data_IF_460730560232
#
_entry.id   IF_460730560232
#
_cell.length_a   1.000
_cell.length_b   1.000
_cell.length_c   1.000
_cell.angle_alpha   90.00
_cell.angle_beta   90.00
_cell.angle_gamma   90.00
#
_symmetry.space_group_name_H-M   'P 1'
#
loop_
_entity.id
_entity.type
_entity.pdbx_description
1 polymer ?
#
# COMPACT_ATOMS: atom_id res chain seq x y z
N UNK A 1 15.10 -16.91 1.35
CA UNK A 1 14.48 -16.04 0.13
C UNK A 1 15.07 -15.25 -0.51
N UNK A 2 15.61 -14.62 -1.42
CA UNK A 2 16.10 -13.20 -1.66
C UNK A 2 14.42 -12.79 -2.35
N UNK A 3 14.66 -11.46 -1.66
CA UNK A 3 13.56 -10.33 -2.17
C UNK A 3 13.92 -9.86 -3.26
N UNK A 4 13.35 -9.66 -4.74
CA UNK A 4 13.81 -8.42 -5.90
C UNK A 4 13.36 -7.69 -5.47
N UNK A 5 13.50 -6.44 -5.55
CA UNK A 5 13.65 -5.03 -5.43
C UNK A 5 13.17 -4.27 -6.87
N UNK A 6 12.41 -4.03 -7.03
CA UNK A 6 12.38 -3.33 -8.70
C UNK A 6 12.05 -1.77 -8.21
N UNK A 7 12.89 -1.22 -8.29
CA UNK A 7 13.14 0.67 -8.22
C UNK A 7 12.08 1.33 -9.69
N UNK A 8 10.98 2.02 -9.16
CA UNK A 8 10.33 2.72 -10.50
C UNK A 8 10.43 3.99 -10.05
N UNK A 9 9.89 4.50 -11.39
CA UNK A 9 10.19 5.62 -11.67
C UNK A 9 9.21 6.12 -11.52
N UNK A 10 7.90 5.47 -11.51
CA UNK A 10 6.14 6.28 -10.86
C UNK A 10 5.27 5.07 -10.18
N UNK A 11 4.81 5.39 -9.24
CA UNK A 11 4.36 4.41 -8.37
C UNK A 11 3.10 3.38 -9.27
N UNK A 12 2.60 4.47 -10.45
CA UNK A 12 1.66 3.31 -10.89
C UNK A 12 2.29 2.33 -11.74
N UNK A 13 3.13 2.40 -12.40
CA UNK A 13 3.99 1.74 -12.80
C UNK A 13 4.14 0.01 -12.04
N UNK A 14 4.14 0.00 -10.50
CA UNK A 14 4.45 -0.89 -9.93
C UNK A 14 2.75 -1.83 -9.47
N UNK A 15 2.19 -0.96 -10.09
CA UNK A 15 0.54 -1.61 -9.96
C UNK A 15 0.12 -2.63 -11.20
N UNK A 16 1.08 -2.57 -12.20
CA UNK A 16 1.22 -3.35 -13.31
C UNK A 16 1.55 -4.54 -12.92
N UNK A 17 2.96 -4.15 -12.55
CA UNK A 17 4.25 -5.16 -12.60
C UNK A 17 3.86 -5.84 -11.39
N UNK A 18 3.38 -5.68 -10.23
CA UNK A 18 2.59 -6.44 -9.20
C UNK A 18 1.37 -7.37 -9.86
N UNK A 19 0.70 -6.58 -10.89
CA UNK A 19 -0.82 -7.46 -11.52
C UNK A 19 0.10 -8.88 -12.02
N UNK A 20 0.98 -8.25 -13.15
CA UNK A 20 1.82 -9.14 -13.76
C UNK A 20 2.23 -10.35 -12.67
N UNK A 21 3.31 -9.93 -12.06
CA UNK A 21 3.92 -10.90 -11.22
C UNK A 21 2.89 -12.23 -10.75
N UNK A 22 1.92 -11.25 -9.75
CA UNK A 22 0.46 -12.59 -9.83
C UNK A 22 0.38 -13.76 -10.61
N UNK A 23 0.06 -13.07 -11.53
CA UNK A 23 -0.33 -13.11 -12.61
C UNK A 23 0.10 -14.96 -13.01
N UNK A 24 1.33 -14.74 -12.59
CA UNK A 24 2.77 -15.50 -13.09
C UNK A 24 3.16 -16.44 -11.95
N UNK A 25 2.33 -16.49 -10.85
CA UNK A 25 2.13 -17.19 -8.93
C UNK A 25 3.08 -16.20 -8.19
N UNK A 26 3.99 -14.98 -8.67
CA UNK A 26 4.69 -14.49 -7.26
C UNK A 26 3.41 -13.72 -6.28
N UNK A 27 4.27 -13.38 -5.75
CA UNK A 27 3.79 -12.57 -4.19
C UNK A 27 4.27 -11.25 -4.70
N UNK A 28 3.51 -9.96 -4.51
CA UNK A 28 4.30 -9.04 -4.55
C UNK A 28 3.83 -7.76 -2.97
N UNK A 29 4.52 -6.96 -2.97
CA UNK A 29 3.98 -6.09 -2.31
C UNK A 29 4.71 -4.46 -2.70
N UNK A 30 3.89 -3.08 -2.85
CA UNK A 30 4.00 -1.85 -3.49
C UNK A 30 4.49 -0.67 -2.60
N UNK A 31 5.57 -0.51 -2.24
CA UNK A 31 6.11 0.73 -1.18
C UNK A 31 6.08 1.69 -2.19
N UNK A 32 5.07 2.63 -1.12
CA UNK A 32 4.99 4.44 -1.63
C UNK A 32 5.28 4.86 -0.56
N UNK A 33 4.62 6.62 -0.93
CA UNK A 33 4.29 7.52 0.12
C UNK A 33 2.74 8.04 -0.55
N UNK A 34 1.90 8.28 0.35
CA UNK A 34 0.36 8.45 0.24
C UNK A 34 0.25 9.14 -1.22
N UNK A 35 1.02 10.38 -1.37
CA UNK A 35 1.16 10.77 -2.68
C UNK A 35 1.05 9.62 -4.28
N UNK A 36 2.02 9.00 -3.79
CA UNK A 36 1.97 8.21 -5.06
C UNK A 36 0.96 6.78 -5.09
N UNK A 37 0.15 6.36 -3.66
CA UNK A 37 -0.79 5.76 -3.63
C UNK A 37 -2.30 6.71 -4.47
N UNK A 38 -2.11 8.16 -4.20
CA UNK A 38 -3.14 8.89 -4.77
C UNK A 38 -3.20 9.55 -6.42
N UNK A 39 -2.18 9.12 -6.58
CA UNK A 39 -1.25 9.12 -8.46
C UNK A 39 -1.87 7.63 -9.32
N UNK A 40 -1.56 6.85 -7.98
CA UNK A 40 -2.13 5.22 -8.50
C UNK A 40 -3.60 4.40 -8.19
N UNK A 41 -4.07 6.01 -8.28
CA UNK A 41 -5.90 5.33 -7.73
C UNK A 41 -6.46 4.54 -9.14
N UNK A 42 -6.32 5.65 -10.33
CA UNK A 42 -6.91 5.11 -11.24
C UNK A 42 -6.34 3.83 -12.08
N UNK A 43 -4.72 3.48 -11.44
CA UNK A 43 -4.26 2.07 -12.21
C UNK A 43 -4.86 1.07 -11.05
N UNK A 44 -5.10 1.32 -10.18
CA UNK A 44 -5.47 0.25 -9.08
C UNK A 44 -7.02 0.05 -9.29
N UNK A 45 -7.94 0.95 -9.83
CA UNK A 45 -9.34 0.88 -10.03
C UNK A 45 -9.13 -0.45 -11.11
N UNK A 46 -8.00 0.09 -12.53
CA UNK A 46 -8.79 -0.62 -13.47
C UNK A 46 -7.94 -1.97 -13.83
N UNK A 47 -6.74 -1.74 -12.77
CA UNK A 47 -5.95 -3.06 -12.55
C UNK A 47 -6.89 -4.04 -11.49
N UNK A 48 -6.33 -3.62 -10.56
CA UNK A 48 -6.44 -4.73 -9.17
C UNK A 48 -7.89 -4.91 -8.75
N UNK A 49 -8.63 -3.62 -8.50
CA UNK A 49 -9.99 -3.93 -8.28
C UNK A 49 -10.55 -4.94 -9.64
N UNK A 50 -10.34 -4.02 -10.70
CA UNK A 50 -10.73 -4.70 -11.73
C UNK A 50 -11.18 -6.00 -12.13
N UNK A 51 -9.74 -6.34 -12.20
CA UNK A 51 -9.27 -8.18 -12.18
C UNK A 51 -9.38 -8.97 -10.99
N UNK A 52 -9.92 -8.29 -10.13
CA UNK A 52 -9.55 -8.88 -8.79
C UNK A 52 -7.83 -9.59 -8.33
N UNK A 53 -7.04 -8.30 -8.26
CA UNK A 53 -5.69 -9.04 -8.08
C UNK A 53 -5.15 -8.63 -7.00
N UNK A 54 -5.09 -9.66 -5.82
CA UNK A 54 -4.14 -8.87 -4.61
C UNK A 54 -2.75 -7.91 -4.35
N UNK A 55 -2.57 -7.39 -3.90
CA UNK A 55 -1.13 -6.62 -3.73
C UNK A 55 -1.11 -6.07 -2.21
N UNK A 56 -0.22 -6.41 -1.87
CA UNK A 56 -0.10 -5.06 -0.11
C UNK A 56 0.43 -3.78 -0.24
N UNK A 57 -0.18 -2.82 -0.51
CA UNK A 57 0.56 -1.83 -0.15
C UNK A 57 0.90 -1.36 1.30
N UNK A 58 1.98 -0.87 0.56
CA UNK A 58 2.68 -0.47 2.31
C UNK A 58 2.88 1.32 2.05
N UNK A 59 2.47 1.77 2.32
CA UNK A 59 2.29 3.26 1.98
C UNK A 59 2.62 4.21 3.38
N UNK A 60 3.51 4.79 3.16
CA UNK A 60 4.11 5.93 4.17
C UNK A 60 3.16 6.94 4.43
N UNK A 61 2.53 7.01 5.70
CA UNK A 61 1.40 8.25 6.05
C UNK A 61 2.30 9.24 5.89
N UNK A 62 2.34 10.48 5.12
CA UNK A 62 2.80 11.75 5.50
C UNK A 62 1.33 12.48 5.78
N UNK A 63 1.63 13.59 6.18
CA UNK A 63 0.48 14.19 6.94
C UNK A 63 -0.39 13.38 8.05
N UNK A 64 0.22 12.57 8.56
CA UNK A 64 -0.10 11.93 9.74
C UNK A 64 -0.25 12.98 11.60
N UNK A 65 -0.82 12.20 12.36
CA UNK A 65 -0.80 13.37 13.35
C UNK A 65 0.38 13.47 13.66
N UNK A 66 0.79 14.72 14.35
CA UNK A 66 2.24 14.87 14.77
C UNK A 66 3.33 15.64 13.67
N UNK A 67 2.56 15.44 12.08
CA UNK A 67 3.67 15.97 10.80
C UNK A 67 3.40 17.09 10.97
N UNK A 68 4.66 17.71 10.63
CA UNK A 68 4.35 19.09 9.93
C UNK A 68 4.49 19.45 8.37
N UNK A 69 3.57 19.66 7.59
CA UNK A 69 3.22 19.53 6.18
C UNK A 69 2.48 18.30 6.00
N UNK A 70 2.32 18.27 4.56
CA UNK A 70 1.46 17.08 4.15
C UNK A 70 0.22 16.84 4.78
N UNK A 71 -0.21 17.85 5.28
CA UNK A 71 -1.59 17.81 6.17
C UNK A 71 -2.97 17.19 5.17
N UNK A 72 -3.13 18.29 3.98
CA UNK A 72 -3.80 17.85 3.53
C UNK A 72 -3.65 16.64 2.64
N UNK A 73 -2.67 16.14 2.56
CA UNK A 73 -2.46 14.58 1.77
C UNK A 73 -3.07 13.38 2.93
N UNK A 74 -2.13 13.84 3.67
CA UNK A 74 -2.54 12.75 5.33
C UNK A 74 -4.14 12.94 5.51
N UNK A 75 -4.98 13.95 5.50
CA UNK A 75 -6.45 13.94 5.60
C UNK A 75 -7.12 13.30 4.39
N UNK A 76 -6.86 13.00 3.02
CA UNK A 76 -7.70 12.39 2.18
C UNK A 76 -7.06 11.12 1.62
N UNK A 77 -6.41 10.74 2.42
CA UNK A 77 -5.75 9.17 2.24
C UNK A 77 -6.72 8.23 2.69
N UNK A 78 -6.99 8.16 3.89
CA UNK A 78 -7.79 6.80 4.35
C UNK A 78 -9.35 7.06 3.59
N UNK A 79 -9.85 8.64 3.52
CA UNK A 79 -11.12 8.51 2.49
C UNK A 79 -11.10 8.53 1.43
N UNK A 80 -10.04 8.10 0.82
CA UNK A 80 -9.82 7.82 -0.64
C UNK A 80 -10.07 6.00 -0.65
N UNK A 81 -8.74 5.70 0.53
CA UNK A 81 -8.81 4.44 0.52
C UNK A 81 -10.20 3.56 0.68
N UNK A 82 -11.18 4.15 1.32
CA UNK A 82 -12.16 4.07 1.23
C UNK A 82 -13.20 3.82 0.72
N UNK A 83 -13.38 4.87 -0.42
CA UNK A 83 -14.17 5.54 -1.20
C UNK A 83 -13.43 3.94 -2.50
N UNK A 84 -12.23 3.89 -2.54
CA UNK A 84 -11.94 2.60 -3.59
C UNK A 84 -12.13 1.36 -3.00
N UNK A 85 -12.97 1.09 -1.81
CA UNK A 85 -13.00 -0.22 -0.73
C UNK A 85 -11.83 -0.93 -0.38
N UNK A 86 -10.65 -0.49 -0.64
CA UNK A 86 -9.32 -0.80 0.08
C UNK A 86 -9.12 -0.95 1.60
N UNK A 87 -8.83 -1.57 1.60
CA UNK A 87 -9.12 -1.65 3.36
C UNK A 87 -7.42 -1.41 3.92
N UNK A 88 -7.77 -0.87 4.89
CA UNK A 88 -6.39 -0.20 5.24
C UNK A 88 -6.58 -0.02 6.94
N UNK A 89 -4.77 -0.25 7.48
CA UNK A 89 -4.60 -0.85 8.36
C UNK A 89 -3.40 0.15 8.98
N UNK A 90 -3.34 0.84 10.15
CA UNK A 90 -2.54 2.30 10.21
C UNK A 90 -1.22 1.74 11.73
N UNK A 91 -0.01 1.33 10.82
CA UNK A 91 0.65 0.74 11.55
C UNK A 91 1.53 1.26 12.39
N UNK A 92 1.55 1.45 13.85
CA UNK A 92 2.12 2.51 14.74
C UNK A 92 3.07 2.03 15.77
N UNK A 93 3.14 0.95 16.05
CA UNK A 93 4.07 0.18 16.90
C UNK A 93 5.02 -1.02 15.85
N UNK A 94 5.96 -0.89 16.33
CA UNK A 94 7.14 -1.93 15.43
C UNK A 94 7.05 -3.38 15.69
N UNK A 95 6.43 -3.71 16.81
CA UNK A 95 6.19 -4.79 17.76
C UNK A 95 4.79 -5.53 17.11
N UNK A 96 4.45 -4.89 16.22
CA UNK A 96 2.87 -5.47 15.21
C UNK A 96 3.49 -5.32 13.75
N UNK A 97 4.59 -4.94 13.29
CA UNK A 97 4.67 -5.52 12.20
C UNK A 97 4.69 -6.38 11.31
N UNK A 98 5.16 -7.81 11.68
CA UNK A 98 5.48 -8.91 11.45
C UNK A 98 3.60 -9.41 11.06
N UNK A 99 3.47 -9.55 12.27
CA UNK A 99 1.85 -9.75 12.63
C UNK A 99 0.91 -8.60 11.51
N UNK A 100 0.98 -7.56 11.06
CA UNK A 100 0.24 -6.71 10.58
C UNK A 100 0.61 -7.14 9.18
N UNK A 101 1.69 -7.24 9.08
CA UNK A 101 1.96 -7.55 7.20
C UNK A 101 1.45 -8.60 6.69
N UNK A 102 1.92 -9.43 7.82
CA UNK A 102 0.96 -11.40 7.58
C UNK A 102 -0.05 -11.37 7.17
N UNK A 103 -0.98 -10.88 8.28
CA UNK A 103 -2.43 -10.56 8.26
C UNK A 103 -2.78 -9.98 7.10
N UNK A 104 -2.10 -8.50 6.96
CA UNK A 104 -2.63 -7.76 5.38
C UNK A 104 -2.14 -8.41 3.75
N UNK A 105 -1.10 -9.96 4.12
CA UNK A 105 -0.91 -10.68 3.12
C UNK A 105 -2.08 -11.48 2.41
N UNK A 106 -2.45 -12.41 3.83
CA UNK A 106 -3.53 -13.39 4.10
C UNK A 106 -4.83 -12.67 3.24
N UNK A 107 -4.97 -11.67 4.20
CA UNK A 107 -6.83 -10.54 3.62
C UNK A 107 -6.64 -10.28 2.31
N UNK A 108 -5.37 -10.24 1.90
CA UNK A 108 -5.49 -9.49 0.27
C UNK A 108 -5.51 -10.78 -0.38
N UNK A 109 -4.40 -12.22 -0.49
CA UNK A 109 -4.97 -13.22 -1.28
C UNK A 109 -6.41 -13.84 -0.99
N UNK A 110 -6.73 -13.64 0.34
CA UNK A 110 -8.38 -14.47 0.13
C UNK A 110 -9.20 -13.27 -0.43
N UNK A 111 -9.45 -11.83 -0.19
CA UNK A 111 -10.15 -10.96 -0.51
C UNK A 111 -10.01 -10.97 -2.28
N UNK A 112 -9.07 -11.12 -2.49
CA UNK A 112 -8.64 -11.29 -4.10
C UNK A 112 -8.65 -9.39 -4.69
N UNK A 113 -7.81 -8.82 -3.23
CA UNK A 113 -8.08 -6.96 -3.22
C UNK A 113 -6.93 -6.40 -3.06
N UNK A 114 -6.62 -5.50 -3.21
CA UNK A 114 -5.44 -4.33 -2.79
C UNK A 114 -5.77 -4.78 -1.18
N UNK A 115 -4.67 -4.17 -0.45
CA UNK A 115 -4.82 -4.48 0.94
C UNK A 115 -3.63 -3.20 1.36
N UNK A 116 -4.25 -2.39 2.02
CA UNK A 116 -3.41 -1.32 2.33
C UNK A 116 -2.76 -0.86 3.53
N UNK A 117 -1.70 -0.99 3.91
CA UNK A 117 -0.68 -0.82 5.30
C UNK A 117 -0.13 0.47 5.47
N UNK A 118 -0.34 1.82 6.05
CA UNK A 118 -0.10 2.39 6.37
C UNK A 118 0.78 2.97 7.40
N UNK A 119 2.19 3.29 7.18
CA UNK A 119 3.21 3.01 7.76
C UNK A 119 3.69 4.55 8.20
N UNK A 120 3.56 4.28 9.93
CA UNK A 120 4.12 5.81 10.39
C UNK A 120 5.20 6.23 10.20
N UNK A 121 5.30 7.33 10.80
CA UNK A 121 6.62 7.75 11.10
C UNK A 121 8.03 6.81 12.12
N UNK A 122 6.62 6.45 13.71
CA UNK A 122 7.47 5.40 14.81
C UNK A 122 7.68 4.08 14.26
N UNK A 123 7.19 3.48 12.97
CA UNK A 123 7.14 2.59 12.39
C UNK A 123 8.94 2.44 11.51
N UNK A 124 8.63 3.70 11.18
CA UNK A 124 9.91 4.12 9.88
C UNK A 124 11.45 4.01 10.64
N UNK A 125 10.82 4.61 11.72
CA UNK A 125 12.15 5.37 12.58
C UNK A 125 12.63 7.08 11.99
N UNK A 126 11.49 7.61 11.00
CA UNK A 126 12.06 9.02 11.42
C UNK A 126 10.96 9.83 12.09
N UNK A 127 12.47 10.56 12.29
CA UNK A 127 11.82 11.89 13.44
C UNK A 127 11.26 13.04 13.01
#
# INVERSE_FOLDING_TARGET
PDLQHIPLCREEEGIGICAGAYLAGGKTALIMQNAGFLNSCNALTTTCLQFQIPVVLLIYYAGDIGDRGFTTLGAVTEPVLQALGIRSYILRRTDEIDETIAGAEVLAEDSKRPVAVLLTKSVLGVK
#
